data_IF_231136529639
#
_entry.id   IF_231136529639
#
_cell.length_a   1.000
_cell.length_b   1.000
_cell.length_c   1.000
_cell.angle_alpha   90.00
_cell.angle_beta   90.00
_cell.angle_gamma   90.00
#
_symmetry.space_group_name_H-M   'P 1'
#
loop_
_entity.id
_entity.type
_entity.pdbx_description
1 polymer ?
#
# COMPACT_ATOMS: atom_id res chain seq x y z
N UNK A 1 -19.19 -10.74 -18.73
CA UNK A 1 -18.07 -11.36 -17.91
C UNK A 1 -17.60 -10.64 -16.62
N UNK A 2 -17.47 -11.53 -15.53
CA UNK A 2 -17.51 -11.01 -14.14
C UNK A 2 -15.94 -10.14 -14.40
N UNK A 3 -15.77 -9.03 -13.53
CA UNK A 3 -14.41 -8.10 -13.11
C UNK A 3 -14.62 -9.00 -11.72
N UNK A 4 -13.29 -9.37 -11.47
CA UNK A 4 -12.57 -9.68 -10.46
C UNK A 4 -11.18 -8.86 -10.15
N UNK A 5 -10.75 -9.47 -9.08
CA UNK A 5 -9.27 -9.17 -8.75
C UNK A 5 -8.27 -10.11 -8.47
N UNK A 6 -7.68 -10.07 -8.18
CA UNK A 6 -6.11 -11.45 -8.21
C UNK A 6 -6.32 -11.87 -6.95
N UNK A 7 -6.73 -11.06 -6.12
CA UNK A 7 -6.75 -11.90 -5.02
C UNK A 7 -7.90 -13.04 -4.65
N UNK A 8 -8.84 -12.64 -5.95
CA UNK A 8 -10.19 -13.32 -5.90
C UNK A 8 -9.88 -14.58 -6.89
N UNK A 9 -8.56 -14.43 -7.63
CA UNK A 9 -8.70 -14.80 -8.77
C UNK A 9 -9.08 -16.52 -8.84
N UNK A 10 -8.66 -17.19 -7.75
CA UNK A 10 -8.57 -18.35 -7.75
C UNK A 10 -10.25 -19.17 -7.67
N UNK A 11 -11.32 -18.03 -7.36
CA UNK A 11 -12.63 -18.80 -7.39
C UNK A 11 -13.21 -18.71 -8.76
N UNK A 12 -12.21 -18.32 -9.89
CA UNK A 12 -12.68 -18.29 -11.27
C UNK A 12 -11.97 -19.07 -12.35
N UNK A 13 -11.15 -20.39 -11.42
CA UNK A 13 -10.71 -21.40 -12.50
C UNK A 13 -11.40 -22.24 -13.13
N UNK A 14 -10.82 -21.78 -14.34
CA UNK A 14 -11.24 -22.42 -16.00
C UNK A 14 -12.92 -21.17 -16.35
N UNK A 15 -12.88 -20.46 -15.92
CA UNK A 15 -13.68 -19.15 -16.29
C UNK A 15 -13.31 -18.43 -16.79
N UNK A 16 -14.11 -17.02 -18.11
CA UNK A 16 -13.26 -16.02 -18.67
C UNK A 16 -13.96 -14.62 -17.56
N UNK A 17 -12.68 -14.02 -16.96
CA UNK A 17 -12.88 -13.04 -16.20
C UNK A 17 -12.29 -11.60 -17.20
N UNK A 18 -12.90 -10.88 -16.43
CA UNK A 18 -12.26 -9.26 -16.71
C UNK A 18 -11.19 -8.53 -15.42
N UNK A 19 -10.14 -8.54 -15.59
CA UNK A 19 -9.01 -7.84 -14.22
C UNK A 19 -8.71 -6.18 -14.99
N UNK A 20 -8.63 -5.57 -14.46
CA UNK A 20 -8.54 -3.99 -14.45
C UNK A 20 -7.74 -3.29 -13.66
N UNK A 21 -6.10 -2.62 -13.93
CA UNK A 21 -4.89 -2.59 -13.61
C UNK A 21 -4.25 -2.06 -14.23
N UNK A 22 -2.59 -2.09 -13.91
CA UNK A 22 -2.01 -1.27 -14.42
C UNK A 22 -0.68 -2.03 -14.73
N UNK A 23 -0.32 -2.26 -16.14
CA UNK A 23 1.32 -3.16 -16.10
C UNK A 23 2.47 -2.40 -15.03
N UNK A 24 2.84 -3.56 -14.55
CA UNK A 24 3.95 -3.89 -13.49
C UNK A 24 5.30 -3.99 -14.12
N UNK A 25 5.11 -4.69 -15.61
CA UNK A 25 5.84 -5.07 -16.40
C UNK A 25 5.98 -6.05 -17.41
N UNK A 26 6.87 -6.52 -18.28
CA UNK A 26 6.36 -7.12 -19.62
C UNK A 26 7.78 -8.19 -20.13
N UNK A 27 6.94 -9.32 -20.45
CA UNK A 27 8.19 -9.68 -21.66
C UNK A 27 7.97 -10.22 -22.71
N UNK A 28 8.30 -10.70 -23.26
CA UNK A 28 8.24 -10.98 -24.82
C UNK A 28 9.14 -12.38 -25.02
N UNK A 29 8.31 -13.82 -25.45
CA UNK A 29 9.32 -14.94 -25.92
C UNK A 29 8.17 -14.95 -27.33
N UNK A 30 8.75 -14.97 -28.57
CA UNK A 30 8.68 -15.89 -29.95
C UNK A 30 7.30 -15.03 -30.06
N UNK A 31 6.36 -16.05 -30.12
CA UNK A 31 5.10 -15.67 -30.14
C UNK A 31 4.08 -15.68 -28.64
N UNK A 32 4.61 -15.32 -27.96
CA UNK A 32 3.94 -15.08 -26.47
C UNK A 32 4.30 -13.31 -26.23
N UNK A 33 3.46 -12.91 -25.20
CA UNK A 33 3.77 -11.92 -24.24
C UNK A 33 3.36 -11.85 -22.94
N UNK A 34 4.58 -11.70 -21.75
CA UNK A 34 3.62 -11.97 -20.80
C UNK A 34 3.27 -10.66 -20.04
N UNK A 35 2.23 -10.45 -19.36
CA UNK A 35 2.41 -9.36 -18.82
C UNK A 35 2.19 -9.27 -17.16
N UNK A 36 3.03 -8.80 -16.60
CA UNK A 36 2.51 -8.73 -15.44
C UNK A 36 1.28 -7.84 -15.06
N UNK A 37 0.14 -8.17 -14.66
CA UNK A 37 -0.72 -6.69 -14.39
C UNK A 37 -0.83 -6.78 -12.69
N UNK A 38 -1.22 -5.59 -11.92
CA UNK A 38 -0.87 -5.38 -10.87
C UNK A 38 -2.41 -4.82 -10.88
N UNK A 39 -4.08 -4.85 -9.52
CA UNK A 39 -4.88 -4.33 -9.11
C UNK A 39 -4.82 -3.74 -7.84
N UNK A 40 -3.26 -3.92 -7.44
CA UNK A 40 -3.53 -3.65 -5.72
C UNK A 40 -4.22 -4.26 -5.15
N UNK A 41 -4.79 -5.27 -5.36
CA UNK A 41 -4.55 -6.76 -4.38
C UNK A 41 -3.29 -7.84 -4.58
N UNK A 42 -3.14 -7.92 -5.62
CA UNK A 42 -1.57 -8.21 -6.26
C UNK A 42 -1.19 -8.47 -7.40
N UNK A 43 -0.48 -8.96 -8.25
CA UNK A 43 -0.10 -8.84 -9.44
C UNK A 43 0.05 -10.40 -10.23
N UNK A 44 -0.96 -10.24 -11.43
CA UNK A 44 -1.03 -11.66 -11.94
C UNK A 44 -0.38 -11.87 -13.72
N UNK A 45 0.39 -13.08 -13.90
CA UNK A 45 0.69 -13.08 -15.15
C UNK A 45 -0.34 -13.06 -16.22
N UNK A 46 -0.94 -12.68 -17.04
CA UNK A 46 -1.44 -12.24 -18.14
C UNK A 46 -0.52 -12.58 -19.24
N UNK A 47 -0.93 -14.13 -19.99
CA UNK A 47 -0.24 -14.80 -21.28
C UNK A 47 -1.35 -14.17 -22.79
N UNK A 48 -0.52 -13.55 -23.41
CA UNK A 48 -0.83 -12.68 -24.83
C UNK A 48 -0.01 -13.69 -25.93
N UNK A 49 -0.85 -14.68 -26.53
CA UNK A 49 -0.15 -16.03 -27.30
C UNK A 49 -1.25 -15.41 -28.57
N UNK A 50 -0.40 -15.34 -29.50
CA UNK A 50 -0.77 -14.76 -31.31
C UNK A 50 -1.37 -15.37 -31.75
N UNK A 51 -1.88 -16.35 -31.25
CA UNK A 51 -2.94 -17.46 -32.03
C UNK A 51 -4.47 -17.35 -31.22
N UNK A 52 -4.04 -16.59 -30.09
CA UNK A 52 -5.48 -16.36 -29.49
C UNK A 52 -6.26 -15.16 -29.43
N UNK A 53 -5.27 -14.13 -29.91
CA UNK A 53 -5.75 -12.31 -29.86
C UNK A 53 -5.39 -11.91 -31.39
N UNK A 54 -6.45 -10.97 -31.55
CA UNK A 54 -5.99 -10.07 -32.91
C UNK A 54 -4.58 -9.52 -33.31
N UNK A 55 -4.55 -9.53 -34.22
CA UNK A 55 -2.81 -8.78 -34.25
C UNK A 55 -2.90 -7.68 -33.82
N UNK A 56 -3.85 -6.41 -33.43
CA UNK A 56 -3.48 -5.12 -32.79
C UNK A 56 -3.37 -5.30 -31.48
N UNK A 57 -4.50 -6.27 -30.64
CA UNK A 57 -4.01 -6.72 -29.46
C UNK A 57 -2.45 -7.04 -29.42
N UNK A 58 -2.06 -7.74 -30.22
CA UNK A 58 -0.67 -8.76 -29.93
C UNK A 58 0.49 -7.63 -30.19
N UNK A 59 0.40 -6.72 -31.03
CA UNK A 59 1.38 -5.39 -31.16
C UNK A 59 1.30 -4.85 -29.58
N UNK A 60 -0.04 -4.04 -29.48
CA UNK A 60 0.10 -3.34 -28.60
C UNK A 60 0.58 -4.35 -27.01
N UNK A 61 0.45 -5.17 -26.78
CA UNK A 61 0.76 -6.20 -26.10
C UNK A 61 2.66 -6.00 -25.76
N UNK A 62 3.09 -5.99 -27.55
CA UNK A 62 4.38 -6.11 -27.17
C UNK A 62 5.17 -4.41 -27.08
N UNK A 63 4.26 -3.32 -26.51
CA UNK A 63 4.95 -2.24 -26.73
C UNK A 63 4.29 -1.11 -25.37
N UNK A 64 3.72 -1.74 -24.72
CA UNK A 64 2.55 -1.11 -23.53
C UNK A 64 3.70 -0.64 -22.32
N UNK A 65 3.65 0.39 -22.41
CA UNK A 65 5.11 1.16 -21.27
C UNK A 65 4.20 0.56 -19.66
N UNK A 66 5.10 0.45 -18.87
CA UNK A 66 4.95 0.01 -17.34
C UNK A 66 4.07 1.26 -17.15
N UNK A 67 3.19 1.36 -16.25
CA UNK A 67 2.42 1.48 -15.55
C UNK A 67 1.20 2.34 -16.29
N UNK A 68 0.92 1.50 -17.72
CA UNK A 68 -0.24 2.06 -18.26
C UNK A 68 -1.09 1.26 -17.79
N UNK A 69 -2.25 1.86 -17.63
CA UNK A 69 -3.74 1.56 -17.18
C UNK A 69 -4.68 0.71 -18.08
N UNK A 70 -4.98 -0.38 -17.67
CA UNK A 70 -5.37 -1.18 -19.40
C UNK A 70 -6.88 -2.31 -17.92
N UNK A 71 -7.03 -2.36 -18.45
CA UNK A 71 -8.48 -4.16 -18.49
C UNK A 71 -8.13 -5.61 -19.94
N UNK A 72 -7.72 -6.37 -19.01
CA UNK A 72 -7.42 -7.77 -19.35
C UNK A 72 -8.61 -8.51 -19.33
N UNK A 73 -9.30 -9.27 -20.43
CA UNK A 73 -10.14 -9.83 -20.28
C UNK A 73 -9.72 -11.44 -20.94
N UNK A 74 -9.51 -12.02 -20.18
CA UNK A 74 -9.32 -14.01 -20.68
C UNK A 74 -9.64 -14.99 -19.71
N UNK A 75 -9.21 -16.19 -20.27
CA UNK A 75 -9.32 -17.58 -19.06
C UNK A 75 -8.48 -17.68 -18.37
N UNK A 76 -9.39 -17.98 -17.28
CA UNK A 76 -7.98 -18.17 -15.92
C UNK A 76 -7.71 -19.69 -16.06
N UNK A 77 -6.53 -20.13 -15.79
CA UNK A 77 -5.36 -21.09 -15.84
C UNK A 77 -5.09 -21.21 -14.82
N UNK A 78 -5.11 -22.56 -13.80
CA UNK A 78 -3.69 -23.04 -13.37
C UNK A 78 -2.57 -23.18 -13.77
N UNK A 79 -1.15 -22.55 -13.13
CA UNK A 79 -0.44 -22.82 -13.14
C UNK A 79 0.61 -23.00 -11.93
N UNK A 80 1.09 -23.80 -11.68
CA UNK A 80 1.55 -24.37 -10.52
C UNK A 80 2.89 -23.43 -10.33
N UNK A 81 3.82 -23.26 -11.45
CA UNK A 81 4.71 -21.81 -11.74
C UNK A 81 4.39 -20.48 -11.31
N UNK A 82 2.88 -20.47 -11.42
CA UNK A 82 2.96 -18.73 -10.81
C UNK A 82 3.07 -18.97 -9.49
N UNK A 83 3.20 -17.57 -8.51
CA UNK A 83 3.20 -17.17 -7.25
C UNK A 83 2.29 -17.53 -6.40
N UNK A 84 1.22 -17.26 -7.14
CA UNK A 84 -0.49 -17.36 -6.77
C UNK A 84 -1.18 -18.23 -7.67
N UNK A 85 -0.71 -19.36 -8.10
CA UNK A 85 -0.91 -20.72 -8.70
C UNK A 85 -1.73 -20.05 -9.89
N UNK A 86 -2.41 -19.26 -10.35
CA UNK A 86 -2.73 -19.03 -11.24
C UNK A 86 -2.39 -17.77 -12.58
N UNK A 87 -2.59 -18.12 -13.49
CA UNK A 87 -2.25 -17.20 -15.04
C UNK A 87 -3.60 -16.71 -15.94
N UNK A 88 -3.53 -15.48 -16.71
CA UNK A 88 -4.62 -15.62 -17.46
C UNK A 88 -4.34 -15.60 -18.70
N UNK A 89 -4.84 -16.43 -19.50
CA UNK A 89 -4.69 -16.36 -21.06
C UNK A 89 -5.49 -15.42 -21.49
N UNK A 90 -5.02 -14.41 -22.20
CA UNK A 90 -5.56 -13.09 -22.83
C UNK A 90 -6.34 -13.48 -24.16
N UNK A 91 -7.18 -13.19 -23.87
CA UNK A 91 -8.53 -13.06 -25.29
C UNK A 91 -8.91 -11.71 -25.46
N UNK A 92 -8.69 -10.84 -24.96
CA UNK A 92 -8.59 -9.47 -24.99
C UNK A 92 -8.17 -7.91 -24.20
N UNK A 93 -7.58 -7.22 -24.79
CA UNK A 93 -6.86 -6.14 -24.01
C UNK A 93 -7.27 -4.89 -23.97
N UNK A 94 -7.98 -3.79 -23.40
CA UNK A 94 -8.39 -2.41 -23.59
C UNK A 94 -7.60 -1.45 -22.37
N UNK A 95 -6.43 -0.34 -23.51
CA UNK A 95 -5.41 -0.01 -22.56
C UNK A 95 -6.59 1.40 -21.98
N UNK A 96 -6.50 2.07 -21.00
CA UNK A 96 -7.52 2.52 -20.31
C UNK A 96 -6.76 3.76 -20.34
N UNK A 97 -5.60 3.86 -20.32
CA UNK A 97 -4.61 5.27 -20.59
C UNK A 97 -2.94 4.57 -20.72
N UNK A 98 -2.18 5.11 -21.29
CA UNK A 98 -1.03 4.91 -21.85
C UNK A 98 -0.32 5.37 -21.08
N UNK A 99 0.94 4.77 -20.05
CA UNK A 99 1.62 5.92 -19.68
C UNK A 99 2.67 6.63 -19.93
N UNK A 100 3.00 8.20 -19.77
CA UNK A 100 4.36 8.49 -19.76
C UNK A 100 5.36 7.94 -19.22
N UNK A 101 6.63 8.40 -19.13
CA UNK A 101 7.65 7.81 -19.34
C UNK A 101 7.98 7.58 -16.93
N UNK A 102 8.11 6.34 -16.94
CA UNK A 102 7.71 6.09 -15.19
C UNK A 102 9.30 5.99 -15.18
N UNK A 103 9.40 6.81 -13.89
CA UNK A 103 10.74 7.23 -13.46
C UNK A 103 11.24 6.04 -12.54
N UNK A 104 10.47 5.65 -11.98
CA UNK A 104 10.82 4.31 -11.29
C UNK A 104 11.15 3.04 -11.99
N UNK A 105 11.81 3.05 -12.86
CA UNK A 105 12.09 2.00 -14.16
C UNK A 105 12.96 0.26 -13.28
N UNK A 106 13.16 -1.12 -13.80
CA UNK A 106 13.14 -2.64 -13.22
C UNK A 106 14.84 -1.88 -13.44
N UNK A 107 15.18 -1.20 -12.80
CA UNK A 107 17.33 -0.81 -11.89
C UNK A 107 17.01 -0.54 -10.37
N UNK A 108 17.79 -0.96 -9.54
CA UNK A 108 18.01 -0.54 -8.51
C UNK A 108 18.27 1.23 -8.81
N UNK A 109 17.41 1.70 -7.74
CA UNK A 109 17.33 3.00 -7.33
C UNK A 109 17.61 3.79 -5.76
N UNK A 110 18.36 4.46 -5.22
CA UNK A 110 18.58 5.04 -4.19
C UNK A 110 17.39 5.25 -3.26
N UNK A 111 17.28 5.21 -2.11
CA UNK A 111 16.84 5.52 -1.10
C UNK A 111 16.28 7.09 -1.08
N UNK A 112 17.29 8.23 -1.96
CA UNK A 112 16.88 9.36 -1.89
C UNK A 112 15.76 9.79 -2.62
N UNK A 113 16.21 9.01 -4.13
CA UNK A 113 15.33 9.07 -5.50
C UNK A 113 13.70 8.28 -5.19
N UNK A 114 14.18 7.36 -4.29
CA UNK A 114 12.71 6.82 -4.31
C UNK A 114 11.94 7.43 -3.15
N UNK A 115 12.19 8.13 -2.47
CA UNK A 115 11.48 9.23 -1.43
C UNK A 115 10.76 10.31 -2.03
N UNK A 116 11.80 10.90 -3.48
CA UNK A 116 11.16 11.93 -3.90
C UNK A 116 10.13 11.76 -4.93
N UNK A 117 10.21 10.03 -5.20
CA UNK A 117 8.90 9.35 -5.69
C UNK A 117 8.45 9.06 -5.07
N UNK A 118 8.26 9.19 -3.80
CA UNK A 118 7.16 8.42 -2.50
C UNK A 118 6.26 7.54 -3.25
N UNK A 119 5.19 9.03 -3.73
CA UNK A 119 4.12 8.78 -4.50
C UNK A 119 3.60 7.45 -5.37
N UNK A 120 4.85 7.70 -6.20
CA UNK A 120 5.00 6.39 -7.27
C UNK A 120 5.59 5.50 -6.21
N UNK A 121 6.28 4.95 -5.55
CA UNK A 121 7.15 4.18 -5.02
C UNK A 121 6.09 3.18 -4.00
N UNK A 122 5.38 3.92 -3.73
CA UNK A 122 3.81 2.94 -3.32
C UNK A 122 3.80 1.86 -3.90
N UNK A 123 3.63 2.18 -5.05
CA UNK A 123 2.87 0.80 -6.34
C UNK A 123 4.01 -0.42 -6.43
N UNK A 124 5.40 -0.02 -5.81
CA UNK A 124 6.37 -1.38 -6.00
C UNK A 124 5.88 -2.55 -4.99
N UNK A 125 6.40 -3.73 -5.38
CA UNK A 125 5.49 -5.02 -4.36
C UNK A 125 6.27 -4.98 -3.03
N UNK A 126 7.75 -4.53 -3.14
CA UNK A 126 7.89 -4.35 -1.63
C UNK A 126 7.35 -3.38 -0.61
N UNK A 127 7.12 -2.08 -0.76
CA UNK A 127 6.45 -1.23 -0.26
C UNK A 127 4.83 -2.02 0.12
N UNK A 128 4.21 -2.21 -1.41
CA UNK A 128 2.80 -3.02 -1.09
C UNK A 128 2.24 -4.03 0.10
N UNK A 129 3.97 -4.65 0.39
CA UNK A 129 3.60 -5.88 1.36
C UNK A 129 4.31 -5.10 2.43
N UNK A 130 4.84 -3.87 2.78
CA UNK A 130 5.39 -3.34 3.83
C UNK A 130 3.87 -2.52 4.79
N UNK A 131 3.19 -1.91 3.48
CA UNK A 131 1.96 -1.62 4.10
C UNK A 131 0.84 -2.41 4.32
N UNK A 132 0.75 -3.70 3.67
CA UNK A 132 -0.11 -4.40 4.23
C UNK A 132 0.35 -5.29 5.71
N UNK A 133 1.30 -5.67 5.71
CA UNK A 133 1.96 -5.70 7.45
C UNK A 133 1.70 -4.91 8.10
N UNK A 134 1.66 -3.54 8.11
CA UNK A 134 1.55 -2.33 8.41
C UNK A 134 0.15 -2.20 9.39
N UNK A 135 -0.88 -2.46 8.14
CA UNK A 135 -2.12 -2.53 8.44
C UNK A 135 -2.47 -3.73 9.20
N UNK A 136 -1.97 -4.79 8.59
CA UNK A 136 -2.17 -5.73 9.36
C UNK A 136 -1.78 -5.93 11.37
N UNK A 137 -0.77 -5.48 11.83
CA UNK A 137 0.00 -4.52 12.87
C UNK A 137 -1.34 -4.27 13.77
N UNK A 138 -1.89 -2.91 13.05
CA UNK A 138 -2.69 -2.16 13.22
C UNK A 138 -4.12 -2.95 14.07
N UNK A 139 -4.04 -3.62 13.17
CA UNK A 139 -5.60 -4.02 13.27
C UNK A 139 -5.45 -5.46 14.28
N UNK A 140 -4.18 -6.38 14.43
CA UNK A 140 -4.03 -7.42 15.33
C UNK A 140 -3.73 -6.56 16.92
N UNK A 141 -3.42 -5.13 16.76
CA UNK A 141 -3.00 -4.07 18.31
C UNK A 141 -4.75 -3.82 18.55
N UNK A 142 -5.52 -3.55 17.83
CA UNK A 142 -6.33 -3.35 18.46
C UNK A 142 -7.87 -4.25 18.60
N UNK A 143 -7.94 -5.84 17.87
CA UNK A 143 -8.09 -6.77 17.87
C UNK A 143 -8.27 -6.85 19.70
N UNK A 144 -6.88 -7.18 19.58
CA UNK A 144 -6.37 -7.49 21.14
C UNK A 144 -6.32 -6.57 22.09
N UNK A 145 -6.28 -5.44 21.91
CA UNK A 145 -6.69 -4.50 23.25
C UNK A 145 -8.62 -4.30 23.59
N UNK A 146 -9.07 -4.50 22.19
CA UNK A 146 -10.43 -4.03 22.09
C UNK A 146 -11.37 -5.71 23.08
N UNK A 147 -10.97 -7.03 22.47
CA UNK A 147 -10.88 -7.98 22.87
C UNK A 147 -10.04 -8.23 24.58
N UNK A 148 -9.38 -7.66 25.11
CA UNK A 148 -9.07 -7.78 26.33
C UNK A 148 -9.87 -6.09 27.23
N UNK A 149 -10.71 -5.86 26.67
CA UNK A 149 -11.74 -4.98 27.72
C UNK A 149 -10.91 -3.33 28.14
N UNK A 150 -9.81 -2.80 27.15
CA UNK A 150 -9.57 -1.59 26.87
C UNK A 150 -10.91 -0.82 25.80
N UNK A 151 -10.92 0.63 26.16
CA UNK A 151 -11.77 1.05 25.60
C UNK A 151 -10.86 2.28 24.48
N UNK A 152 -11.45 2.41 23.19
CA UNK A 152 -10.40 2.91 22.92
C UNK A 152 -10.40 4.72 23.14
N UNK A 153 -9.60 5.45 22.95
CA UNK A 153 -9.33 7.01 23.95
C UNK A 153 -8.13 7.81 22.55
N UNK A 154 -9.23 8.86 22.37
CA UNK A 154 -8.67 10.00 21.30
C UNK A 154 -7.95 10.64 22.19
N UNK A 155 -6.98 10.36 22.68
CA UNK A 155 -5.81 11.83 23.27
C UNK A 155 -5.77 13.24 22.13
N UNK A 156 -6.02 14.35 22.54
CA UNK A 156 -5.50 15.37 21.92
C UNK A 156 -4.16 15.17 21.07
N UNK A 157 -3.97 16.24 19.82
CA UNK A 157 -2.69 16.11 19.44
C UNK A 157 -2.22 17.71 19.30
N UNK A 158 -3.32 18.29 19.59
CA UNK A 158 -2.44 19.51 20.05
C UNK A 158 -2.91 20.20 21.63
N UNK A 159 -1.92 20.48 22.59
CA UNK A 159 -1.31 20.23 23.66
C UNK A 159 -0.73 21.26 24.20
N UNK A 160 -0.97 21.98 25.35
CA UNK A 160 -0.16 22.85 26.15
C UNK A 160 1.54 22.23 26.33
N UNK A 161 0.93 20.95 26.68
CA UNK A 161 1.98 19.99 27.46
C UNK A 161 3.09 19.53 26.98
N UNK A 162 4.65 19.61 27.77
CA UNK A 162 5.51 18.94 27.63
C UNK A 162 5.44 16.92 27.83
N UNK A 163 5.43 16.08 27.24
CA UNK A 163 5.09 14.64 27.64
C UNK A 163 6.70 14.09 27.98
N UNK A 164 7.35 14.13 27.33
CA UNK A 164 8.71 13.34 27.13
C UNK A 164 9.82 14.44 27.14
N UNK A 165 9.39 15.72 27.59
CA UNK A 165 10.41 16.78 28.13
C UNK A 165 10.39 17.85 26.64
N UNK A 166 10.99 19.27 26.75
CA UNK A 166 10.78 20.33 26.38
C UNK A 166 11.58 20.37 24.91
N UNK A 167 12.67 19.41 24.69
CA UNK A 167 13.36 19.37 24.28
C UNK A 167 13.11 19.36 22.20
N UNK A 168 12.28 18.09 22.38
CA UNK A 168 11.93 18.21 20.78
C UNK A 168 10.48 18.17 20.60
N UNK A 169 9.40 19.16 20.99
CA UNK A 169 8.51 19.80 20.97
C UNK A 169 8.44 20.62 19.74
N UNK A 170 7.50 20.58 18.65
CA UNK A 170 6.95 21.17 17.78
C UNK A 170 5.79 22.34 17.89
N UNK A 171 6.48 23.63 18.49
CA UNK A 171 5.83 24.57 18.23
C UNK A 171 4.50 24.82 17.41
N UNK A 172 3.26 25.29 17.08
CA UNK A 172 2.37 25.69 16.70
C UNK A 172 0.98 26.91 16.85
N UNK A 173 1.38 27.81 16.34
CA UNK A 173 0.94 29.09 16.25
C UNK A 173 -1.05 28.61 16.94
N UNK A 174 -1.55 29.16 17.90
CA UNK A 174 -2.87 29.01 18.13
C UNK A 174 -3.58 29.80 18.79
N UNK A 175 -4.14 30.47 17.59
CA UNK A 175 -4.43 31.57 18.01
C UNK A 175 -3.76 33.01 18.42
N UNK A 176 -4.08 33.25 19.91
CA UNK A 176 -3.34 34.42 20.75
C UNK A 176 -2.23 33.27 21.68
N UNK A 177 -2.52 32.05 21.30
CA UNK A 177 -1.21 31.65 22.28
C UNK A 177 -0.52 30.48 21.63
N UNK A 178 0.42 29.41 22.25
CA UNK A 178 1.62 28.69 21.59
C UNK A 178 0.66 27.02 22.23
N UNK A 179 0.82 26.49 21.41
CA UNK A 179 0.42 25.18 21.18
C UNK A 179 1.77 24.34 20.90
N UNK A 180 1.54 22.74 21.14
CA UNK A 180 2.69 22.00 20.24
C UNK A 180 1.71 20.73 20.37
N UNK A 181 2.30 20.12 18.94
CA UNK A 181 2.22 18.63 19.18
C UNK A 181 2.75 17.72 19.41
N UNK A 182 1.34 17.04 20.12
CA UNK A 182 2.07 15.59 20.88
C UNK A 182 3.16 15.00 20.78
N UNK A 183 3.71 14.51 21.68
CA UNK A 183 4.87 13.44 21.96
C UNK A 183 4.48 12.30 22.35
N UNK A 184 3.23 12.43 23.22
CA UNK A 184 2.52 11.12 23.70
C UNK A 184 1.36 11.20 24.00
N UNK A 185 0.18 10.58 24.03
CA UNK A 185 -0.96 10.73 24.53
C UNK A 185 -1.58 10.48 25.80
N UNK A 186 0.16 10.11 26.65
CA UNK A 186 -0.08 9.59 27.93
C UNK A 186 -0.87 10.62 29.25
N UNK A 187 -0.29 11.70 29.23
CA UNK A 187 -0.83 12.65 30.24
C UNK A 187 -2.55 12.57 30.07
N UNK A 188 -2.92 12.44 28.64
CA UNK A 188 -4.17 12.75 28.86
C UNK A 188 -4.71 11.18 28.94
N UNK A 189 -3.97 10.12 28.69
CA UNK A 189 -4.55 8.36 28.38
C UNK A 189 -4.64 8.09 30.10
N UNK A 190 -3.66 9.05 31.46
CA UNK A 190 -3.74 8.46 32.76
C UNK A 190 -5.03 9.08 33.32
N UNK A 191 -5.87 10.44 32.90
CA UNK A 191 -7.15 11.05 33.12
C UNK A 191 -7.89 10.08 32.59
N UNK A 192 -7.77 9.68 31.43
CA UNK A 192 -8.85 8.34 30.49
C UNK A 192 -9.08 7.49 31.32
N UNK A 193 -8.02 6.81 31.85
CA UNK A 193 -7.68 5.28 32.99
C UNK A 193 -8.34 5.58 34.21
N UNK A 194 -8.64 6.79 34.91
CA UNK A 194 -9.01 7.08 36.20
C UNK A 194 -10.64 7.02 35.74
N UNK A 195 -11.34 7.76 35.03
CA UNK A 195 -12.45 7.00 34.33
C UNK A 195 -13.06 6.59 33.78
N UNK A 196 -12.18 5.83 32.76
CA UNK A 196 -12.76 4.32 32.48
C UNK A 196 -12.09 2.82 32.79
N UNK A 197 -11.08 3.13 33.73
CA UNK A 197 -10.15 1.67 33.88
C UNK A 197 -9.03 1.84 32.71
N UNK A 198 -9.41 0.72 31.76
CA UNK A 198 -8.24 0.40 30.89
C UNK A 198 -8.62 0.84 29.67
N UNK A 199 -7.81 2.23 28.89
CA UNK A 199 -7.77 2.91 28.02
C UNK A 199 -6.73 2.61 27.01
N UNK A 200 -6.91 2.51 25.86
CA UNK A 200 -5.80 2.59 25.10
C UNK A 200 -5.74 4.22 23.70
N UNK A 201 -4.87 4.69 23.69
CA UNK A 201 -4.65 5.72 22.07
C UNK A 201 -3.83 5.04 21.85
N UNK A 202 -4.44 5.53 19.92
CA UNK A 202 -3.96 5.09 18.55
C UNK A 202 -3.80 5.65 18.04
N UNK A 203 -2.97 6.52 18.10
CA UNK A 203 -2.62 7.92 16.96
C UNK A 203 -1.21 8.68 16.77
N UNK A 204 -1.52 9.17 15.92
CA UNK A 204 0.29 10.24 15.56
C UNK A 204 0.77 10.59 16.66
N UNK A 205 2.36 10.62 16.67
CA UNK A 205 3.10 11.53 17.85
C UNK A 205 3.97 12.33 17.09
N UNK A 206 4.52 12.95 17.37
CA UNK A 206 5.72 14.34 16.95
C UNK A 206 6.70 14.53 18.09
N UNK A 207 8.03 14.13 17.10
CA UNK A 207 9.59 14.88 18.06
C UNK A 207 10.03 14.98 17.19
N UNK A 208 10.33 16.76 17.42
CA UNK A 208 11.42 17.21 16.77
C UNK A 208 13.02 16.73 16.52
N UNK A 209 12.95 15.81 16.89
CA UNK A 209 14.54 15.32 16.80
C UNK A 209 15.44 15.65 15.86
N UNK A 210 16.24 15.84 15.69
CA UNK A 210 17.38 17.00 14.83
C UNK A 210 17.94 15.74 14.49
N UNK A 211 18.44 14.21 15.31
CA UNK A 211 19.15 13.55 14.78
C UNK A 211 18.82 12.70 13.72
N UNK A 212 19.41 12.81 12.23
CA UNK A 212 19.24 11.97 11.10
C UNK A 212 19.38 10.65 11.07
N UNK A 213 18.42 9.39 12.08
CA UNK A 213 19.21 7.76 12.47
C UNK A 213 17.98 7.40 11.60
N UNK A 214 18.84 5.83 11.18
CA UNK A 214 17.61 4.45 10.67
C UNK A 214 17.09 4.12 11.68
N UNK A 215 16.67 5.11 13.22
CA UNK A 215 15.33 4.82 13.80
C UNK A 215 14.50 5.84 14.13
N UNK A 216 14.61 6.72 13.67
CA UNK A 216 14.09 8.23 14.22
C UNK A 216 13.06 8.64 13.19
N UNK A 217 11.81 9.08 13.43
CA UNK A 217 10.90 9.62 12.48
C UNK A 217 10.61 10.87 13.41
N UNK A 218 10.27 12.31 12.69
CA UNK A 218 9.47 13.10 13.62
C UNK A 218 8.31 13.03 13.70
N UNK A 219 7.59 12.40 12.96
CA UNK A 219 6.22 11.84 12.64
C UNK A 219 6.11 10.19 12.81
N UNK A 220 5.39 9.80 13.47
CA UNK A 220 5.29 8.17 13.99
C UNK A 220 3.85 7.75 14.43
N UNK A 221 3.41 6.98 14.37
CA UNK A 221 2.04 6.20 15.03
C UNK A 221 2.79 5.79 16.54
N UNK A 222 1.86 5.95 17.46
CA UNK A 222 2.14 5.11 18.70
C UNK A 222 1.16 4.19 19.11
N UNK A 223 1.14 3.34 19.88
CA UNK A 223 -0.33 2.84 20.52
C UNK A 223 0.34 2.89 21.77
N UNK A 224 -0.58 3.54 22.79
CA UNK A 224 -0.15 3.61 24.01
C UNK A 224 -1.67 3.42 24.90
N UNK A 225 -1.67 2.23 25.79
CA UNK A 225 -2.05 1.51 27.17
C UNK A 225 -2.20 2.00 28.31
N UNK A 226 -2.91 2.47 28.71
CA UNK A 226 -3.30 2.68 30.15
C UNK A 226 -4.02 2.35 31.05
#
# INVERSE_FOLDING_TARGET
>A
MPVTTVERIAAFEGETVTLRGWLAGRRSSGKLHFLQVRDGTGTIQCVTAKADVSPDVFLLADHLPQESSLEVTGFVRADARSPIGFEIGVADLRVVQQAAEYPITPKEHGPAFLLDHRHLWLRSSRQHAILRVRAEVVRACREYLDGHGFLAFDAPILTPAACEGTTTLFPVGYFDETAYLTQSGQLYGEAGAMAFGKIYCFGPTFRAEKSKTRRHLTEFWMVEPE
#
